data_IF_092134502780
#
_entry.id   IF_092134502780
#
_cell.length_a   1.000
_cell.length_b   1.000
_cell.length_c   1.000
_cell.angle_alpha   90.00
_cell.angle_beta   90.00
_cell.angle_gamma   90.00
#
_symmetry.space_group_name_H-M   'P 1'
#
loop_
_entity.id
_entity.type
_entity.pdbx_description
1 polymer ?
#
# COMPACT_ATOMS: atom_id res chain seq x y z
N UNK A 1 -2.80 6.61 -19.69
CA UNK A 1 -2.91 5.87 -18.48
C UNK A 1 -4.24 5.53 -17.68
N UNK A 2 -3.99 4.83 -16.58
CA UNK A 2 -4.62 4.04 -15.94
C UNK A 2 -4.47 4.32 -14.37
N UNK A 3 -6.00 4.93 -13.47
CA UNK A 3 -5.79 5.13 -11.78
C UNK A 3 -6.58 3.90 -11.76
N UNK A 4 -6.53 3.49 -10.52
CA UNK A 4 -6.81 2.19 -9.85
C UNK A 4 -6.64 2.70 -8.04
N UNK A 5 -8.29 2.85 -7.87
CA UNK A 5 -8.13 3.01 -6.43
C UNK A 5 -8.05 1.66 -5.57
N UNK A 6 -7.07 1.54 -4.94
CA UNK A 6 -6.96 -0.03 -4.19
C UNK A 6 -7.52 0.18 -2.95
N UNK A 7 -7.92 1.34 -2.54
CA UNK A 7 -8.75 1.76 -1.09
C UNK A 7 -8.72 3.02 -0.91
N UNK A 8 -10.13 2.90 -0.62
CA UNK A 8 -10.80 4.55 -0.16
C UNK A 8 -11.06 4.93 1.40
N UNK A 9 -10.69 4.05 2.35
CA UNK A 9 -11.49 3.87 3.85
C UNK A 9 -9.98 4.71 4.19
N UNK A 10 -10.80 5.31 5.59
CA UNK A 10 -9.88 5.46 6.59
C UNK A 10 -9.01 5.22 7.07
N UNK A 11 -7.60 5.51 7.94
CA UNK A 11 -7.23 5.20 8.48
C UNK A 11 -7.57 3.60 8.99
N UNK A 12 -8.62 3.55 9.51
CA UNK A 12 -9.12 2.51 10.34
C UNK A 12 -10.04 1.12 9.32
N UNK A 13 -10.00 1.81 8.06
CA UNK A 13 -11.02 1.43 7.17
C UNK A 13 -12.34 1.29 7.46
N UNK A 14 -13.28 0.64 6.24
CA UNK A 14 -14.71 -0.04 6.54
C UNK A 14 -15.29 -1.09 6.26
N UNK A 15 -15.41 -1.57 7.29
CA UNK A 15 -16.17 -1.05 8.56
C UNK A 15 -14.99 -1.32 9.72
N UNK A 16 -14.88 -0.50 10.38
CA UNK A 16 -14.43 0.03 11.58
C UNK A 16 -14.35 -0.93 12.75
N UNK A 17 -13.40 -1.83 12.98
CA UNK A 17 -13.40 -2.58 14.35
C UNK A 17 -14.39 -1.93 15.40
N UNK A 18 -15.30 -2.57 15.74
CA UNK A 18 -16.38 -2.24 16.91
C UNK A 18 -16.87 -0.92 16.80
N UNK A 19 -17.23 -0.50 15.63
CA UNK A 19 -18.02 0.64 15.12
C UNK A 19 -19.50 -0.51 14.27
N UNK A 20 -21.23 0.07 15.03
CA UNK A 20 -22.28 -0.28 14.99
C UNK A 20 -23.09 0.98 14.00
N UNK A 21 -22.33 1.63 13.63
CA UNK A 21 -23.22 3.24 12.70
C UNK A 21 -23.83 2.49 11.43
N UNK A 22 -24.18 3.14 11.18
CA UNK A 22 -25.45 2.39 10.04
C UNK A 22 -24.20 1.77 8.61
N UNK A 23 -23.26 2.36 8.33
CA UNK A 23 -22.23 2.12 7.62
C UNK A 23 -21.62 1.07 7.65
N UNK A 24 -21.03 1.25 9.20
CA UNK A 24 -20.11 0.04 9.15
C UNK A 24 -20.69 -1.70 9.15
N UNK A 25 -22.34 -1.28 9.33
CA UNK A 25 -23.39 -2.69 9.48
C UNK A 25 -23.73 -2.86 8.69
N UNK A 26 -23.49 -1.75 7.59
CA UNK A 26 -24.25 -2.40 5.87
C UNK A 26 -23.87 -3.81 5.13
N UNK A 27 -24.39 -4.20 4.18
CA UNK A 27 -23.80 -5.31 3.31
C UNK A 27 -23.34 -4.73 2.23
N UNK A 28 -23.78 -3.74 2.24
CA UNK A 28 -23.57 -3.09 0.63
C UNK A 28 -21.98 -3.01 0.23
N UNK A 29 -21.44 -3.75 -0.65
CA UNK A 29 -20.21 -3.98 -1.24
C UNK A 29 -19.47 -2.08 -1.25
N UNK A 30 -20.01 -0.76 -1.42
CA UNK A 30 -19.71 0.26 -1.57
C UNK A 30 -19.33 0.94 -0.08
N UNK A 31 -19.88 0.19 0.62
CA UNK A 31 -19.20 0.69 2.43
C UNK A 31 -18.23 -0.23 2.67
N UNK A 32 -17.64 -0.88 1.93
CA UNK A 32 -16.49 -1.97 2.40
C UNK A 32 -15.29 -1.80 1.57
N UNK A 33 -14.54 -0.36 2.52
CA UNK A 33 -13.11 -0.11 1.74
C UNK A 33 -12.16 -0.10 2.66
N UNK A 34 -11.20 -0.62 2.10
CA UNK A 34 -10.17 -0.78 2.87
C UNK A 34 -9.18 0.52 2.80
N UNK A 35 -7.83 0.15 3.52
CA UNK A 35 -6.98 2.05 3.66
C UNK A 35 -6.79 2.29 2.32
N UNK A 36 -6.37 3.97 2.35
CA UNK A 36 -5.93 4.21 1.38
C UNK A 36 -4.84 3.92 0.42
N UNK A 37 -4.91 4.16 -0.68
CA UNK A 37 -4.09 2.97 -1.66
C UNK A 37 -4.46 3.35 -2.94
N UNK A 38 -3.40 4.36 -4.05
CA UNK A 38 -3.66 3.88 -5.75
C UNK A 38 -2.57 3.62 -6.69
N UNK A 39 -2.84 2.82 -7.13
CA UNK A 39 -2.14 2.18 -8.63
C UNK A 39 -2.58 2.72 -9.61
N UNK A 40 -1.09 3.90 -9.92
CA UNK A 40 -0.98 4.63 -11.16
C UNK A 40 -0.13 3.72 -12.50
N UNK A 41 -0.85 3.44 -13.45
CA UNK A 41 -0.23 2.66 -14.43
C UNK A 41 0.01 3.72 -16.17
N UNK A 42 1.11 3.39 -16.42
CA UNK A 42 1.27 3.68 -17.95
C UNK A 42 1.40 2.52 -18.70
N UNK A 43 1.53 2.97 -20.09
CA UNK A 43 1.85 1.47 -20.67
C UNK A 43 3.05 0.82 -20.18
N UNK A 44 4.34 1.28 -19.70
CA UNK A 44 5.63 0.71 -19.27
C UNK A 44 5.78 0.87 -17.63
N UNK A 45 5.04 2.06 -17.43
CA UNK A 45 5.27 2.21 -15.60
C UNK A 45 4.02 1.88 -14.64
N UNK A 46 4.49 1.24 -13.57
CA UNK A 46 3.66 0.46 -12.91
C UNK A 46 3.90 1.93 -11.11
N UNK A 47 3.00 2.73 -10.82
CA UNK A 47 3.51 3.36 -9.57
C UNK A 47 2.26 2.82 -8.25
N UNK A 48 2.77 2.66 -7.22
CA UNK A 48 1.57 2.55 -5.91
C UNK A 48 1.83 3.88 -5.12
N UNK A 49 1.14 4.70 -5.03
CA UNK A 49 0.95 5.55 -4.12
C UNK A 49 0.55 5.10 -2.60
N UNK A 50 1.47 5.25 -1.66
CA UNK A 50 1.35 4.88 -0.64
C UNK A 50 0.98 2.85 -0.76
N UNK A 51 1.62 1.90 0.84
CA UNK A 51 1.51 0.79 0.75
C UNK A 51 1.27 1.06 2.15
N UNK A 52 -0.85 0.41 2.39
CA UNK A 52 -0.48 0.26 3.84
C UNK A 52 -0.78 -1.43 4.02
N UNK A 53 -1.68 -1.46 5.31
CA UNK A 53 -1.33 -2.99 5.72
C UNK A 53 -2.67 -3.93 4.76
N UNK A 54 -3.29 -3.20 4.45
CA UNK A 54 -4.23 -3.94 3.57
C UNK A 54 -3.53 -4.34 1.96
N UNK A 55 -2.20 -3.78 1.54
CA UNK A 55 -1.67 -3.97 0.07
C UNK A 55 -2.00 -5.33 -0.11
N UNK A 56 -1.74 -6.46 0.52
CA UNK A 56 -1.91 -7.76 -0.11
C UNK A 56 -3.00 -8.06 -0.78
N UNK A 57 -4.61 -7.60 0.49
CA UNK A 57 -5.06 -7.99 -0.17
C UNK A 57 -5.85 -7.05 -1.10
N UNK A 58 -5.23 -5.55 -1.32
CA UNK A 58 -5.63 -4.72 -2.37
C UNK A 58 -4.84 -5.46 -4.02
N UNK A 59 -4.14 -5.49 -3.50
CA UNK A 59 -2.99 -6.58 -4.81
C UNK A 59 -2.83 -7.87 -5.55
N UNK A 60 -3.66 -8.90 -4.52
CA UNK A 60 -4.06 -10.12 -5.13
C UNK A 60 -4.96 -10.40 -6.59
N UNK A 61 -5.57 -9.13 -6.29
CA UNK A 61 -6.24 -9.37 -7.36
C UNK A 61 -6.09 -9.12 -8.63
N UNK A 62 -5.27 -8.33 -8.53
CA UNK A 62 -4.22 -7.74 -10.13
C UNK A 62 -3.30 -8.74 -10.47
N UNK A 63 -3.00 -8.20 -11.71
CA UNK A 63 -1.51 -8.90 -12.66
C UNK A 63 -0.87 -8.92 -11.47
N UNK A 64 -0.17 -9.88 -11.69
CA UNK A 64 1.25 -10.11 -11.10
C UNK A 64 2.58 -9.54 -11.63
N UNK A 65 2.65 -8.06 -11.72
CA UNK A 65 4.11 -7.40 -12.26
C UNK A 65 4.85 -6.47 -11.88
N UNK A 66 5.52 -6.06 -12.29
CA UNK A 66 6.73 -5.10 -12.00
C UNK A 66 5.91 -4.30 -10.51
N UNK A 67 6.25 -3.74 -10.42
CA UNK A 67 5.97 -2.15 -9.40
C UNK A 67 7.04 -1.17 -9.42
N UNK A 68 7.20 -0.56 -10.47
CA UNK A 68 8.37 0.19 -10.83
C UNK A 68 8.84 1.29 -9.37
N UNK A 69 8.16 2.15 -9.09
CA UNK A 69 7.87 2.83 -8.27
C UNK A 69 7.26 3.04 -6.73
N UNK A 70 7.38 2.77 -5.55
CA UNK A 70 5.97 3.37 -4.17
C UNK A 70 6.68 4.61 -3.78
N UNK A 71 5.29 5.53 -3.82
CA UNK A 71 5.81 6.93 -2.99
C UNK A 71 4.70 6.99 -2.20
N UNK A 72 5.70 6.87 -0.95
CA UNK A 72 5.02 7.14 0.15
C UNK A 72 4.61 8.67 0.90
N UNK A 73 3.78 9.09 1.43
CA UNK A 73 3.05 10.16 1.82
C UNK A 73 3.73 10.57 2.79
N UNK A 74 3.81 9.46 4.18
CA UNK A 74 4.22 9.76 5.43
C UNK A 74 3.85 8.46 5.82
N UNK A 75 4.48 8.37 7.23
CA UNK A 75 5.52 6.96 8.06
C UNK A 75 4.08 6.31 8.93
N UNK A 76 2.65 6.70 9.24
CA UNK A 76 1.96 6.62 9.62
C UNK A 76 1.57 5.08 9.16
N UNK A 77 1.02 4.04 10.22
CA UNK A 77 0.75 2.92 9.74
C UNK A 77 0.07 2.43 8.61
N UNK A 78 -1.12 3.31 8.38
CA UNK A 78 -1.96 2.69 7.29
C UNK A 78 -1.75 3.06 5.93
N UNK A 79 -0.36 3.93 5.86
CA UNK A 79 0.31 4.36 4.90
C UNK A 79 1.50 3.66 4.23
N UNK A 80 2.22 2.53 5.20
CA UNK A 80 3.14 2.19 5.38
C UNK A 80 3.41 0.25 5.96
N UNK A 81 2.12 0.10 6.80
CA UNK A 81 2.05 -1.00 7.21
C UNK A 81 2.45 -2.34 6.34
N UNK A 82 1.97 -2.08 5.09
CA UNK A 82 2.53 -3.42 3.93
C UNK A 82 3.61 -3.43 2.95
N UNK A 83 4.79 -2.52 3.57
CA UNK A 83 5.90 -2.78 2.74
C UNK A 83 6.28 -4.05 3.07
N UNK A 84 6.48 -4.90 3.74
CA UNK A 84 6.72 -5.94 3.74
C UNK A 84 6.32 -7.26 2.88
N UNK A 85 5.08 -6.74 2.51
CA UNK A 85 4.47 -7.63 1.18
C UNK A 85 5.00 -6.91 0.01
N UNK A 86 5.82 -6.13 -0.15
CA UNK A 86 6.34 -6.19 -1.30
C UNK A 86 7.38 -7.13 -2.04
N UNK A 87 7.91 -7.34 -0.80
CA UNK A 87 9.15 -8.79 -1.03
C UNK A 87 9.07 -9.93 -1.95
N UNK A 88 7.62 -10.23 -2.68
CA UNK A 88 7.37 -11.18 -3.50
C UNK A 88 7.79 -10.51 -5.01
N UNK A 89 7.76 -8.89 -4.88
CA UNK A 89 8.34 -8.19 -6.31
C UNK A 89 9.20 -8.21 -6.75
N UNK A 90 10.28 -8.34 -5.48
CA UNK A 90 11.82 -9.02 -5.61
C UNK A 90 12.29 -9.42 -6.49
N UNK A 91 11.29 -10.41 -7.34
CA UNK A 91 11.39 -11.25 -8.41
C UNK A 91 11.75 -10.46 -9.67
N UNK A 92 11.30 -9.25 -9.92
CA UNK A 92 11.40 -8.28 -10.59
C UNK A 92 12.58 -7.06 -10.61
N UNK A 93 13.45 -7.58 -9.53
CA UNK A 93 14.72 -6.64 -8.97
C UNK A 93 14.01 -5.56 -7.93
N UNK A 94 15.38 -4.83 -7.61
CA UNK A 94 15.17 -3.90 -6.21
C UNK A 94 13.21 -3.11 -6.28
N UNK A 95 12.38 -3.01 -5.38
CA UNK A 95 11.56 -2.15 -5.38
C UNK A 95 12.12 -0.94 -4.96
N UNK A 96 12.01 0.46 -5.80
CA UNK A 96 12.51 1.95 -5.55
C UNK A 96 11.48 2.14 -4.73
N UNK A 97 11.56 2.18 -3.17
CA UNK A 97 10.78 3.62 -2.47
C UNK A 97 11.16 4.94 -2.70
N UNK A 98 10.40 6.00 -3.10
CA UNK A 98 10.95 7.62 -2.53
C UNK A 98 9.73 8.25 -1.72
N UNK A 99 10.29 8.80 -0.84
CA UNK A 99 9.80 8.63 0.13
C UNK A 99 10.32 10.61 1.05
N UNK A 100 10.02 11.31 1.87
CA UNK A 100 10.81 12.24 3.00
C UNK A 100 11.66 11.46 3.16
N UNK A 101 12.68 12.53 3.78
CA UNK A 101 14.11 11.76 4.82
C UNK A 101 13.37 11.42 5.81
N UNK A 102 12.45 12.02 7.06
CA UNK A 102 11.13 11.56 7.72
C UNK A 102 11.09 10.33 7.56
N UNK A 103 10.27 10.06 6.45
CA UNK A 103 10.16 9.04 6.36
C UNK A 103 10.87 7.89 6.28
N UNK A 104 11.62 7.88 5.31
CA UNK A 104 12.91 7.01 4.80
C UNK A 104 13.34 6.02 6.21
N UNK A 105 13.90 7.43 7.48
CA UNK A 105 14.49 7.23 8.99
C UNK A 105 13.67 6.81 9.46
N UNK A 106 12.53 7.04 9.73
CA UNK A 106 11.50 5.89 10.32
C UNK A 106 11.15 4.58 9.93
N UNK A 107 11.04 4.40 8.14
CA UNK A 107 11.22 3.12 7.59
C UNK A 107 12.45 1.85 8.37
N UNK A 108 13.15 2.40 7.94
CA UNK A 108 14.84 1.68 8.25
C UNK A 108 15.17 1.57 9.78
N UNK A 109 14.21 2.18 10.81
CA UNK A 109 14.73 1.77 11.90
C UNK A 109 13.50 0.69 12.26
N UNK A 110 12.07 0.63 11.53
CA UNK A 110 11.21 -0.13 11.69
C UNK A 110 11.39 -1.00 11.02
N UNK A 111 11.59 -1.22 9.84
CA UNK A 111 12.03 -1.98 8.67
C UNK A 111 13.39 -2.72 8.26
N UNK A 112 14.45 -2.75 9.38
CA UNK A 112 15.66 -2.82 8.99
C UNK A 112 16.10 -4.08 7.29
N UNK A 113 15.71 -5.36 7.81
CA UNK A 113 15.52 -5.71 7.46
C UNK A 113 15.38 -6.08 5.59
N UNK A 114 14.60 -4.88 5.08
CA UNK A 114 13.90 -4.26 4.04
C UNK A 114 14.88 -3.28 3.34
N UNK A 115 15.87 -3.15 3.89
CA UNK A 115 16.81 -2.08 3.49
C UNK A 115 18.39 -2.87 3.24
N UNK A 116 18.42 -3.75 3.29
CA UNK A 116 19.85 -4.56 3.37
C UNK A 116 20.29 -4.50 1.77
N UNK A 117 21.68 -4.11 1.95
CA UNK A 117 22.35 -4.01 0.56
C UNK A 117 22.69 -5.46 0.18
N UNK A 118 22.53 -5.42 -0.99
CA UNK A 118 22.79 -6.17 -1.86
C UNK A 118 24.35 -6.14 -2.62
N UNK A 119 25.06 -7.45 -2.40
CA UNK A 119 26.42 -7.46 -2.41
C UNK A 119 27.22 -8.35 -3.83
#
# INVERSE_FOLDING_TARGET
>A
MKITFLGTGTSTGVPQIGCSCKVCRSTDARDKRLRTSVLVETEQTRILLDCGPDFRQQILPLDFRRIDAVLLTHEHYDHVGGIDDLRPFGVFGDVQLYASERTGGQLRQSLPYCFVEHK
#
